data_IF_335839971372
#
_entry.id   IF_335839971372
#
_cell.length_a   1.000
_cell.length_b   1.000
_cell.length_c   1.000
_cell.angle_alpha   90.00
_cell.angle_beta   90.00
_cell.angle_gamma   90.00
#
_symmetry.space_group_name_H-M   'P 1'
#
loop_
_entity.id
_entity.type
_entity.pdbx_description
1 polymer ?
#
# COMPACT_ATOMS: atom_id res chain seq x y z
N UNK A 1 5.86 -9.50 22.07
CA UNK A 1 6.48 -8.33 20.86
C UNK A 1 7.39 -8.07 20.58
N UNK A 2 8.60 -7.97 21.27
CA UNK A 2 10.22 -8.23 21.35
C UNK A 2 10.25 -9.06 20.18
N UNK A 3 9.99 -10.30 20.03
CA UNK A 3 10.54 -10.98 19.51
C UNK A 3 9.93 -11.00 17.88
N UNK A 4 8.68 -10.73 17.27
CA UNK A 4 8.07 -9.90 16.52
C UNK A 4 8.94 -8.69 15.68
N UNK A 5 9.06 -7.67 16.83
CA UNK A 5 9.69 -6.39 16.35
C UNK A 5 11.39 -6.86 15.65
N UNK A 6 11.80 -7.95 16.42
CA UNK A 6 13.45 -8.47 15.88
C UNK A 6 12.89 -8.94 14.54
N UNK A 7 12.13 -9.59 14.17
CA UNK A 7 12.12 -10.59 12.98
C UNK A 7 11.59 -9.47 12.06
N UNK A 8 10.86 -8.11 12.16
CA UNK A 8 10.47 -7.22 11.25
C UNK A 8 12.05 -6.31 11.15
N UNK A 9 12.70 -5.87 12.02
CA UNK A 9 13.66 -5.49 11.92
C UNK A 9 14.44 -6.10 10.81
N UNK A 10 14.51 -7.70 11.08
CA UNK A 10 15.28 -8.31 10.08
C UNK A 10 14.92 -8.01 8.44
N UNK A 11 13.66 -7.86 8.26
CA UNK A 11 13.25 -7.86 6.97
C UNK A 11 13.88 -6.56 5.65
N UNK A 12 14.27 -7.05 4.72
CA UNK A 12 14.40 -6.23 3.70
C UNK A 12 13.66 -5.63 2.70
N UNK A 13 13.70 -4.52 2.59
CA UNK A 13 12.88 -3.89 1.15
C UNK A 13 13.05 -4.62 0.02
N UNK A 14 12.21 -5.09 -0.73
CA UNK A 14 12.43 -5.84 -2.09
C UNK A 14 13.32 -4.44 -3.06
N UNK A 15 13.60 -5.00 -4.05
CA UNK A 15 15.15 -4.06 -4.89
C UNK A 15 14.11 -3.55 -5.24
N UNK A 16 14.65 -2.26 -5.76
CA UNK A 16 13.77 -1.11 -6.06
C UNK A 16 12.61 -0.29 -5.65
N UNK A 17 11.93 -0.70 -4.40
CA UNK A 17 11.51 -0.44 -3.70
C UNK A 17 11.50 1.01 -3.15
N UNK A 18 12.45 1.31 -2.66
CA UNK A 18 13.11 2.74 -1.74
C UNK A 18 13.02 3.69 -3.51
N UNK A 19 13.77 3.49 -4.34
CA UNK A 19 13.73 4.37 -5.54
C UNK A 19 12.11 4.78 -6.31
N UNK A 20 11.30 3.36 -6.30
CA UNK A 20 10.10 3.63 -6.69
C UNK A 20 9.23 4.48 -5.50
N UNK A 21 9.28 4.65 -4.70
CA UNK A 21 8.54 4.85 -3.47
C UNK A 21 8.87 6.51 -3.79
N UNK A 22 10.49 6.93 -3.66
CA UNK A 22 10.86 8.17 -3.86
C UNK A 22 10.75 8.94 -4.62
N UNK A 23 10.64 8.22 -5.83
CA UNK A 23 10.58 8.69 -7.59
C UNK A 23 9.46 9.10 -7.43
N UNK A 24 8.00 8.41 -7.01
CA UNK A 24 6.80 8.63 -6.96
C UNK A 24 6.72 9.85 -5.96
N UNK A 25 6.89 10.34 -4.94
CA UNK A 25 7.31 11.21 -3.87
C UNK A 25 7.47 12.50 -4.71
N UNK A 26 8.59 13.04 -5.71
CA UNK A 26 8.09 14.36 -6.57
C UNK A 26 7.20 14.63 -7.28
N UNK A 27 6.20 13.87 -7.51
CA UNK A 27 5.25 14.11 -8.59
C UNK A 27 4.07 13.44 -8.02
N UNK A 28 3.82 12.96 -6.30
CA UNK A 28 2.49 12.37 -6.12
C UNK A 28 2.87 12.49 -4.53
N UNK A 29 1.25 12.45 -3.93
CA UNK A 29 1.25 11.96 -2.50
C UNK A 29 0.93 10.58 -2.34
N UNK A 30 2.23 9.64 -1.59
CA UNK A 30 2.41 8.24 -1.64
C UNK A 30 1.93 7.67 -0.45
N UNK A 31 0.79 6.91 -0.36
CA UNK A 31 0.08 6.43 0.86
C UNK A 31 0.09 5.46 0.96
N UNK A 32 1.11 4.59 2.00
CA UNK A 32 0.92 2.71 1.99
C UNK A 32 -0.35 2.61 2.77
N UNK A 33 -0.77 1.82 2.69
CA UNK A 33 -2.29 1.23 3.00
C UNK A 33 -1.61 -0.68 3.13
N UNK A 34 -2.00 -0.43 4.54
CA UNK A 34 -1.50 -2.24 4.89
C UNK A 34 -2.64 -2.37 5.79
N UNK A 35 -2.85 -3.74 6.25
CA UNK A 35 -3.35 -4.68 6.92
C UNK A 35 -2.56 -5.15 7.50
N UNK A 36 -0.91 -4.99 7.70
CA UNK A 36 0.12 -5.31 9.25
C UNK A 36 -0.54 -3.82 10.24
N UNK A 37 0.08 -3.99 11.30
CA UNK A 37 0.21 -2.99 12.58
C UNK A 37 1.48 -2.22 12.79
N UNK A 38 0.95 -1.03 12.84
CA UNK A 38 2.27 -0.20 13.35
C UNK A 38 3.20 -0.56 14.04
N UNK A 39 3.55 -1.54 15.01
CA UNK A 39 4.72 -1.68 16.05
C UNK A 39 5.71 -2.54 14.72
N UNK A 40 4.61 -3.61 13.79
CA UNK A 40 5.44 -4.56 12.80
C UNK A 40 6.15 -3.73 11.57
N UNK A 41 5.28 -2.72 11.15
CA UNK A 41 5.32 -2.05 9.77
C UNK A 41 6.55 -0.81 10.05
N UNK A 42 6.76 -0.79 11.50
CA UNK A 42 7.64 0.77 11.89
C UNK A 42 9.04 0.86 10.83
N UNK A 43 9.71 -0.54 11.39
CA UNK A 43 11.01 -0.76 10.68
C UNK A 43 11.16 -0.77 9.18
N UNK A 44 10.09 -1.34 8.15
CA UNK A 44 10.26 -1.35 6.82
C UNK A 44 10.07 -0.07 6.45
N UNK A 45 8.88 1.20 6.97
CA UNK A 45 8.64 2.27 6.72
C UNK A 45 9.81 3.28 7.10
N UNK A 46 10.65 3.10 8.40
CA UNK A 46 12.48 3.66 8.19
C UNK A 46 13.10 3.17 6.72
N UNK A 47 12.90 2.43 6.55
CA UNK A 47 13.74 2.18 5.15
C UNK A 47 13.04 2.53 4.10
N UNK A 48 11.97 3.21 3.93
CA UNK A 48 11.34 3.56 2.70
C UNK A 48 11.04 5.60 2.95
N UNK A 49 12.03 5.64 4.08
CA UNK A 49 11.86 7.26 4.28
C UNK A 49 11.04 7.72 4.85
N UNK A 50 10.02 6.59 5.61
CA UNK A 50 8.37 7.63 5.95
C UNK A 50 7.79 8.34 5.54
N UNK A 51 6.84 7.10 4.40
CA UNK A 51 5.73 7.65 3.38
C UNK A 51 4.44 7.61 4.71
N UNK A 52 3.39 8.40 4.23
CA UNK A 52 2.52 7.92 5.05
C UNK A 52 1.72 7.12 5.15
N UNK A 53 1.73 6.13 6.46
CA UNK A 53 1.32 4.89 6.74
C UNK A 53 0.01 4.80 7.70
N UNK A 54 -1.57 4.10 6.60
CA UNK A 54 -2.52 3.98 7.45
C UNK A 54 -2.24 2.18 7.71
N UNK A 55 -2.73 1.65 8.78
CA UNK A 55 -2.37 0.31 9.06
C UNK A 55 -3.27 0.31 10.51
N UNK A 56 -3.22 -0.88 11.05
CA UNK A 56 -4.28 -1.15 12.25
C UNK A 56 -3.18 -1.27 13.43
N UNK A 57 -3.60 -1.38 14.91
CA UNK A 57 -3.23 -0.81 16.18
C UNK A 57 -2.73 -2.86 16.31
N UNK A 58 -2.14 -2.52 17.65
CA UNK A 58 -1.99 -4.02 18.62
C UNK A 58 -1.74 -2.72 20.06
N UNK A 59 -2.94 -3.53 20.70
CA UNK A 59 -2.75 -3.10 22.43
C UNK A 59 -2.06 -4.02 23.03
N UNK A 60 -0.70 -3.32 23.42
CA UNK A 60 0.16 -3.94 24.27
C UNK A 60 0.35 -3.46 25.51
N UNK A 61 0.77 -4.75 26.14
CA UNK A 61 0.65 -4.46 27.91
C UNK A 61 2.02 -5.32 28.35
N UNK A 62 3.25 -5.11 28.83
CA UNK A 62 4.04 -5.46 29.57
C UNK A 62 4.73 -6.45 28.48
N UNK A 63 5.28 -5.77 27.40
CA UNK A 63 5.53 -7.00 26.29
C UNK A 63 4.65 -7.86 25.95
N UNK A 64 3.78 -7.91 25.74
CA UNK A 64 2.41 -9.13 25.12
C UNK A 64 1.49 -8.20 24.27
N UNK A 65 1.01 -8.96 23.51
CA UNK A 65 0.10 -8.79 22.49
C UNK A 65 -1.23 -9.16 23.26
N UNK A 66 -2.15 -8.21 23.91
CA UNK A 66 -3.26 -8.46 24.59
C UNK A 66 -4.54 -8.64 23.36
N UNK A 67 -4.58 -7.63 22.36
CA UNK A 67 -5.64 -7.67 21.04
C UNK A 67 -4.93 -6.96 20.43
N UNK A 68 -5.94 -6.64 19.33
CA UNK A 68 -5.57 -5.53 18.40
C UNK A 68 -6.90 -5.16 17.61
N UNK A 69 -6.94 -3.98 17.49
CA UNK A 69 -7.68 -2.88 16.93
C UNK A 69 -7.59 -2.65 15.32
N UNK A 70 -8.35 -2.88 14.68
CA UNK A 70 -8.73 -2.90 13.16
C UNK A 70 -9.07 -1.39 12.92
N UNK A 71 -8.57 -0.29 12.15
CA UNK A 71 -8.60 0.79 11.86
C UNK A 71 -9.94 0.86 11.57
N UNK A 72 -10.63 -0.21 10.46
CA UNK A 72 -11.59 -0.02 9.39
C UNK A 72 -11.75 -1.38 9.28
N UNK A 73 -13.32 -2.18 9.11
CA UNK A 73 -13.22 -3.55 8.46
C UNK A 73 -12.88 -3.10 6.83
N UNK A 74 -12.92 -2.46 5.99
CA UNK A 74 -12.53 -2.00 4.97
C UNK A 74 -12.00 -0.50 4.85
N UNK A 75 -10.76 -1.11 5.43
CA UNK A 75 -9.42 0.02 5.62
C UNK A 75 -8.99 0.66 4.31
N UNK A 76 -8.70 0.06 3.31
CA UNK A 76 -8.08 0.39 2.06
C UNK A 76 -8.98 1.31 0.85
N UNK A 77 -10.43 0.58 0.94
CA UNK A 77 -11.39 1.02 0.49
C UNK A 77 -11.70 2.36 0.98
N UNK A 78 -11.92 2.38 2.38
CA UNK A 78 -12.18 3.81 2.84
C UNK A 78 -11.43 4.55 3.30
N UNK A 79 -10.45 4.39 3.16
CA UNK A 79 -8.84 5.38 3.01
C UNK A 79 -9.42 6.70 0.97
N UNK A 80 -9.25 5.66 0.17
CA UNK A 80 -9.36 6.19 -1.11
C UNK A 80 -10.50 6.99 -1.22
N UNK A 81 -11.93 6.52 -0.21
CA UNK A 81 -13.04 7.52 -0.62
C UNK A 81 -12.68 8.76 0.27
N UNK A 82 -12.27 8.64 1.38
CA UNK A 82 -12.21 9.62 2.56
C UNK A 82 -10.88 10.97 1.73
N UNK A 83 -10.10 10.36 0.78
CA UNK A 83 -8.70 11.19 -0.03
C UNK A 83 -9.47 11.59 -0.91
N UNK A 84 -10.47 11.07 -1.25
CA UNK A 84 -11.43 11.87 -3.15
C UNK A 84 -12.18 13.07 -2.46
N UNK A 85 -13.12 12.60 -0.96
CA UNK A 85 -14.16 13.90 -0.50
C UNK A 85 -12.60 15.14 -0.49
N UNK A 86 -11.85 14.45 0.22
CA UNK A 86 -10.59 15.94 0.10
C UNK A 86 -10.41 16.44 -1.09
N UNK A 87 -10.82 16.07 -1.98
CA UNK A 87 -10.31 16.63 -3.29
C UNK A 87 -9.44 15.78 -3.67
N UNK A 88 -8.70 14.55 -3.33
CA UNK A 88 -7.43 13.78 -4.22
C UNK A 88 -8.05 12.82 -5.72
N UNK A 89 -7.50 12.61 -6.23
CA UNK A 89 -7.51 11.69 -7.51
C UNK A 89 -6.57 10.76 -7.25
N UNK A 90 -7.08 9.36 -6.88
CA UNK A 90 -6.77 8.22 -6.33
C UNK A 90 -6.26 7.37 -7.38
N UNK A 91 -4.96 6.79 -7.57
CA UNK A 91 -4.38 5.61 -8.23
C UNK A 91 -4.58 4.81 -7.06
N UNK A 92 -4.77 3.47 -6.98
CA UNK A 92 -4.19 2.33 -6.39
C UNK A 92 -3.22 1.48 -6.60
N UNK A 93 -2.08 1.07 -5.78
CA UNK A 93 -1.50 -0.39 -6.72
C UNK A 93 -1.45 -1.84 -5.45
N UNK A 94 -1.58 -2.27 -5.67
CA UNK A 94 -1.39 -3.91 -4.86
C UNK A 94 -1.22 -5.18 -5.45
N UNK A 95 -1.37 -6.21 -5.06
CA UNK A 95 -1.16 -7.31 -5.28
C UNK A 95 -1.99 -9.07 -4.82
N UNK A 96 -2.96 -8.24 -4.21
CA UNK A 96 -3.53 -9.59 -3.50
C UNK A 96 -5.07 -9.03 -4.32
N UNK A 97 -5.84 -10.40 -3.82
CA UNK A 97 -7.34 -10.51 -3.55
C UNK A 97 -7.85 -9.34 -2.98
N UNK A 98 -7.32 -8.88 -1.61
CA UNK A 98 -8.04 -7.97 -0.76
C UNK A 98 -7.83 -6.42 -1.37
N UNK A 99 -7.04 -6.12 -1.94
CA UNK A 99 -7.08 -5.09 -3.19
C UNK A 99 -8.03 -4.83 -3.82
N UNK A 100 -8.71 -5.45 -4.43
CA UNK A 100 -9.81 -5.24 -5.34
C UNK A 100 -10.81 -4.22 -4.94
N UNK A 101 -10.91 -4.14 -3.54
CA UNK A 101 -12.02 -3.00 -3.12
C UNK A 101 -11.99 -1.86 -3.03
N UNK A 102 -10.24 -1.58 -2.96
CA UNK A 102 -9.91 -0.33 -3.16
C UNK A 102 -9.74 0.36 -4.75
N UNK A 103 -9.70 -0.84 -5.43
CA UNK A 103 -9.31 -0.59 -7.30
C UNK A 103 -10.72 0.16 -7.45
N UNK A 104 -11.64 -0.95 -7.08
CA UNK A 104 -12.67 -0.83 -7.18
C UNK A 104 -13.59 0.50 -7.33
N UNK A 105 -12.51 1.77 -6.08
CA UNK A 105 -13.55 3.28 -5.71
C UNK A 105 -12.05 3.71 -6.08
N UNK A 106 -11.04 3.64 -6.24
CA UNK A 106 -9.77 4.60 -7.34
C UNK A 106 -10.16 5.01 -8.06
N UNK A 107 -9.44 6.05 -8.63
CA UNK A 107 -9.77 6.41 -10.38
C UNK A 107 -9.69 5.14 -11.22
N UNK A 108 -8.12 4.42 -11.13
CA UNK A 108 -7.51 3.24 -11.24
C UNK A 108 -6.68 2.74 -10.52
N UNK A 109 -7.14 1.08 -10.74
CA UNK A 109 -6.29 -0.07 -10.07
C UNK A 109 -5.03 -0.01 -11.32
N UNK A 110 -3.87 -0.62 -10.55
CA UNK A 110 -3.14 -1.91 -11.01
C UNK A 110 -2.61 -2.65 -10.22
N UNK A 111 -2.22 -3.96 -10.83
CA UNK A 111 -1.98 -4.95 -10.03
C UNK A 111 -0.43 -4.77 -10.34
N UNK A 112 0.93 -4.89 -8.62
CA UNK A 112 2.03 -5.11 -8.82
C UNK A 112 2.51 -6.19 -8.15
N UNK A 113 3.17 -7.24 -9.02
CA UNK A 113 3.84 -8.52 -8.56
C UNK A 113 2.44 -9.31 -8.17
N UNK A 114 1.57 -9.30 -8.55
CA UNK A 114 0.31 -10.40 -8.06
C UNK A 114 0.62 -11.82 -8.60
N UNK A 115 -0.07 -12.60 -7.89
CA UNK A 115 0.53 -14.18 -8.46
C UNK A 115 -0.74 -14.05 -9.77
N UNK A 116 0.10 -14.57 -10.87
CA UNK A 116 -1.12 -15.07 -12.19
C UNK A 116 -2.14 -15.70 -11.61
N UNK A 117 -2.50 -16.80 -10.60
CA UNK A 117 -3.89 -17.00 -10.23
C UNK A 117 -4.80 -15.76 -10.00
N UNK A 118 -4.29 -14.84 -9.02
CA UNK A 118 -5.11 -13.63 -8.93
C UNK A 118 -5.52 -12.45 -10.18
N UNK A 119 -4.44 -12.96 -10.86
CA UNK A 119 -4.55 -11.34 -11.72
C UNK A 119 -5.47 -11.96 -12.85
N UNK A 120 -5.59 -13.37 -13.39
CA UNK A 120 -5.97 -13.90 -14.22
C UNK A 120 -7.29 -14.14 -14.35
N UNK A 121 -7.97 -13.90 -12.77
CA UNK A 121 -9.63 -13.47 -12.39
C UNK A 121 -9.93 -12.20 -12.61
N UNK A 122 -8.83 -11.12 -12.95
CA UNK A 122 -9.44 -9.79 -13.12
C UNK A 122 -8.62 -9.38 -14.39
N UNK A 123 -8.86 -9.82 -15.58
CA UNK A 123 -7.98 -9.29 -17.09
C UNK A 123 -8.48 -7.73 -17.52
N UNK A 124 -9.56 -6.97 -16.73
CA UNK A 124 -9.71 -5.45 -17.18
C UNK A 124 -8.66 -5.01 -16.13
N UNK A 125 -7.63 -5.62 -15.05
CA UNK A 125 -7.00 -4.42 -14.11
C UNK A 125 -5.76 -4.85 -15.17
N UNK A 126 -5.29 -4.29 -15.32
CA UNK A 126 -3.74 -3.71 -15.88
C UNK A 126 -2.59 -4.56 -14.62
N UNK A 127 -1.73 -5.60 -15.13
CA UNK A 127 -0.84 -6.17 -13.99
C UNK A 127 0.87 -5.82 -14.58
N UNK A 128 1.45 -5.78 -13.74
CA UNK A 128 3.10 -5.26 -14.01
C UNK A 128 3.46 -6.16 -12.96
N UNK A 129 4.88 -6.39 -13.64
CA UNK A 129 6.25 -7.09 -12.81
C UNK A 129 7.34 -6.09 -12.17
N UNK A 130 7.25 -4.55 -12.42
CA UNK A 130 8.19 -3.71 -12.92
C UNK A 130 7.89 -2.63 -11.84
N UNK A 131 8.37 -2.02 -11.49
CA UNK A 131 8.09 -0.72 -11.03
C UNK A 131 8.03 0.23 -11.70
N UNK A 132 9.11 0.66 -12.52
CA UNK A 132 9.49 1.87 -13.90
C UNK A 132 8.00 1.56 -14.83
N UNK A 133 7.67 0.00 -15.13
CA UNK A 133 5.73 -0.32 -16.49
C UNK A 133 4.83 0.82 -14.77
N UNK A 134 4.93 0.35 -13.84
CA UNK A 134 4.13 0.75 -12.69
C UNK A 134 3.77 2.34 -12.88
N UNK A 135 5.18 3.13 -12.50
CA UNK A 135 5.41 4.26 -12.66
C UNK A 135 4.82 5.15 -14.20
N UNK A 136 5.16 4.19 -15.30
CA UNK A 136 5.15 4.62 -16.06
C UNK A 136 3.13 4.88 -16.57
N UNK A 137 2.59 3.84 -16.18
CA UNK A 137 1.18 3.50 -16.34
C UNK A 137 0.77 4.68 -15.13
N UNK A 138 1.11 5.04 -14.07
CA UNK A 138 0.92 6.19 -12.94
C UNK A 138 0.37 7.60 -13.58
N UNK A 139 1.57 7.94 -14.16
CA UNK A 139 1.88 9.09 -14.73
C UNK A 139 1.30 9.36 -16.13
N UNK A 140 0.67 8.11 -16.85
CA UNK A 140 0.30 8.76 -18.13
C UNK A 140 -1.03 8.53 -17.97
N UNK A 141 -1.55 7.80 -16.80
CA UNK A 141 -2.97 7.65 -15.96
C UNK A 141 -3.69 9.57 -15.58
N UNK A 142 -2.30 9.87 -14.98
CA UNK A 142 -2.80 11.26 -13.83
C UNK A 142 -2.63 12.52 -14.94
N UNK A 143 -1.88 12.16 -16.16
CA UNK A 143 -1.49 13.48 -17.05
C UNK A 143 -3.18 14.10 -17.88
N UNK A 144 -3.84 12.49 -17.93
CA UNK A 144 -4.95 12.91 -18.98
C UNK A 144 -6.03 13.66 -17.80
N UNK A 145 -5.94 14.64 -17.47
CA UNK A 145 -7.15 15.41 -16.66
C UNK A 145 -7.19 16.60 -17.57
N UNK A 146 -9.13 16.00 -17.98
CA UNK A 146 -9.84 17.40 -17.95
C UNK A 146 -10.67 17.75 -17.37
#
# INVERSE_FOLDING_TARGET
LSDVQKAADSLELLPGAYEFVSNLRNDFQVVILSDTFHDIAKPLMEKLGFPFLLCHNLNIKDDEIISYKLRHPQAKKQAILSFQEMGYRCFAAGDSHNDIQMFDVAEKGFFLNAPDKISSKYPEIESFKDYDQLRDAIVNNSMFVK
#
